data_IF_041055472535
#
_entry.id   IF_041055472535
#
_cell.length_a   1.000
_cell.length_b   1.000
_cell.length_c   1.000
_cell.angle_alpha   90.00
_cell.angle_beta   90.00
_cell.angle_gamma   90.00
#
_symmetry.space_group_name_H-M   'P 1'
#
loop_
_entity.id
_entity.type
_entity.pdbx_description
1 polymer ?
#
# COMPACT_ATOMS: atom_id res chain seq x y z
N UNK A 1 -24.97 -17.54 21.92
CA UNK A 1 -25.17 -16.81 20.69
C UNK A 1 -24.79 -15.64 20.60
N UNK A 2 -23.88 -14.92 19.85
CA UNK A 2 -23.67 -13.37 19.79
C UNK A 2 -23.50 -13.22 18.45
N UNK A 3 -24.41 -11.89 18.06
CA UNK A 3 -24.22 -11.62 16.87
C UNK A 3 -23.12 -10.33 16.46
N UNK A 4 -22.18 -10.31 17.06
CA UNK A 4 -21.02 -9.49 17.10
C UNK A 4 -19.54 -10.05 17.84
N UNK A 5 -18.41 -10.03 17.48
CA UNK A 5 -17.25 -9.96 18.03
C UNK A 5 -15.95 -8.40 18.44
N UNK A 6 -15.44 -8.66 19.07
CA UNK A 6 -14.82 -7.93 19.91
C UNK A 6 -13.09 -7.16 18.75
N UNK A 7 -13.52 -7.57 17.52
CA UNK A 7 -11.85 -8.06 16.55
C UNK A 7 -12.53 -6.71 15.87
N UNK A 8 -11.94 -6.31 14.79
CA UNK A 8 -11.61 -5.47 13.05
C UNK A 8 -12.82 -5.50 12.78
N UNK A 9 -13.86 -6.94 12.52
CA UNK A 9 -14.50 -7.38 11.91
C UNK A 9 -15.80 -7.01 12.66
N UNK A 10 -15.91 -6.77 14.08
CA UNK A 10 -17.49 -5.89 14.75
C UNK A 10 -17.11 -4.93 15.43
N UNK A 11 -16.31 -4.05 15.55
CA UNK A 11 -16.08 -2.94 15.33
C UNK A 11 -15.33 -2.47 17.39
N UNK A 12 -14.32 -3.08 17.40
CA UNK A 12 -13.50 -3.74 18.59
C UNK A 12 -14.41 -2.65 19.73
N UNK A 13 -15.39 -3.08 20.59
CA UNK A 13 -16.15 -2.97 21.84
C UNK A 13 -15.30 -2.98 23.46
N UNK A 14 -15.12 -1.32 23.25
CA UNK A 14 -14.09 -1.71 24.60
C UNK A 14 -14.98 -1.53 25.77
N UNK A 15 -16.35 -1.86 26.16
CA UNK A 15 -17.33 -1.34 27.20
C UNK A 15 -17.72 -0.31 27.22
N UNK A 16 -18.68 -0.07 27.84
CA UNK A 16 -19.32 1.65 28.73
C UNK A 16 -17.80 1.66 29.78
N UNK A 17 -17.50 2.96 29.09
CA UNK A 17 -16.42 3.69 29.44
C UNK A 17 -17.57 5.27 30.26
N UNK A 18 -17.02 5.33 31.62
CA UNK A 18 -17.55 6.29 31.98
C UNK A 18 -17.15 7.95 31.67
N UNK A 19 -15.96 7.93 30.77
CA UNK A 19 -15.40 9.37 30.56
C UNK A 19 -15.75 9.11 29.59
N UNK A 20 -16.82 8.85 28.22
CA UNK A 20 -17.56 8.85 27.26
C UNK A 20 -18.46 9.70 27.14
N UNK A 21 -18.89 10.34 27.83
CA UNK A 21 -20.45 11.50 28.09
C UNK A 21 -20.87 11.80 27.22
N UNK A 22 -19.88 12.10 25.83
CA UNK A 22 -20.16 12.63 25.03
C UNK A 22 -20.61 11.69 23.96
N UNK A 23 -20.15 10.88 23.67
CA UNK A 23 -20.69 9.53 23.52
C UNK A 23 -21.79 8.93 23.66
N UNK A 24 -22.06 8.68 24.62
CA UNK A 24 -23.10 8.61 25.41
C UNK A 24 -24.15 9.54 25.10
N UNK A 25 -24.41 10.85 24.96
CA UNK A 25 -25.18 11.46 24.72
C UNK A 25 -25.66 11.39 23.00
N UNK A 26 -24.18 11.24 22.25
CA UNK A 26 -24.78 10.93 21.07
C UNK A 26 -25.72 10.08 20.78
N UNK A 27 -25.56 8.69 21.26
CA UNK A 27 -26.29 7.83 21.51
C UNK A 27 -27.64 7.62 21.80
N UNK A 28 -27.81 8.44 22.88
CA UNK A 28 -29.00 8.19 23.29
C UNK A 28 -30.11 9.36 22.63
N UNK A 29 -29.66 10.30 22.20
CA UNK A 29 -30.17 11.42 20.96
C UNK A 29 -30.01 10.91 19.50
N UNK A 30 -29.65 9.45 19.64
CA UNK A 30 -29.59 9.04 18.01
C UNK A 30 -30.18 7.73 18.19
N UNK A 31 -31.37 7.68 19.39
CA UNK A 31 -31.71 6.06 19.54
C UNK A 31 -32.85 5.83 18.87
N UNK A 32 -32.89 4.42 18.53
CA UNK A 32 -33.39 4.08 17.61
C UNK A 32 -33.56 4.49 16.29
N UNK A 33 -32.81 5.46 16.00
CA UNK A 33 -32.08 5.70 14.26
C UNK A 33 -31.47 4.85 13.29
N UNK A 34 -31.77 4.55 12.14
CA UNK A 34 -30.85 3.29 11.33
C UNK A 34 -31.33 4.63 10.34
N UNK A 35 -30.35 3.56 9.26
CA UNK A 35 -30.46 4.16 7.89
C UNK A 35 -30.82 3.08 7.07
N UNK A 36 -31.67 3.09 5.96
CA UNK A 36 -32.77 2.61 4.82
C UNK A 36 -32.27 2.72 3.84
N UNK A 37 -32.01 2.34 3.04
CA UNK A 37 -32.43 2.09 1.41
C UNK A 37 -33.54 2.03 1.01
N UNK A 38 -34.62 2.58 0.15
CA UNK A 38 -36.21 1.77 0.41
C UNK A 38 -36.64 1.32 1.85
N UNK A 39 -37.36 -0.17 1.84
CA UNK A 39 -37.30 -0.72 2.35
C UNK A 39 -36.51 -1.62 3.61
N UNK A 40 -35.40 -1.71 3.16
CA UNK A 40 -33.95 -2.37 3.87
C UNK A 40 -33.21 -1.72 4.70
N UNK A 41 -32.69 -2.39 5.58
CA UNK A 41 -31.53 -1.23 6.21
C UNK A 41 -30.06 -1.28 5.33
N UNK A 42 -29.31 -0.44 5.69
CA UNK A 42 -28.26 -0.53 4.75
C UNK A 42 -27.10 -1.00 5.62
N UNK A 43 -25.82 -1.73 4.59
CA UNK A 43 -25.11 -1.65 5.72
C UNK A 43 -23.97 -0.70 5.52
N UNK A 44 -23.82 0.02 6.96
CA UNK A 44 -23.46 1.74 6.79
C UNK A 44 -22.05 1.06 7.25
N UNK A 45 -21.06 0.71 6.23
CA UNK A 45 -19.59 0.88 6.09
C UNK A 45 -18.92 1.70 6.45
N UNK A 46 -17.67 2.58 7.33
CA UNK A 46 -17.32 3.43 7.43
C UNK A 46 -15.33 3.31 7.65
N UNK A 47 -15.04 3.89 7.74
CA UNK A 47 -13.39 3.81 7.38
C UNK A 47 -12.62 5.28 8.43
N UNK A 48 -11.49 4.98 8.80
CA UNK A 48 -10.78 5.79 9.46
C UNK A 48 -10.51 7.54 8.86
N UNK A 49 -10.01 7.07 7.57
CA UNK A 49 -9.97 8.27 6.12
C UNK A 49 -9.97 7.22 5.17
N UNK A 50 -11.23 8.24 4.31
CA UNK A 50 -11.02 7.55 2.96
C UNK A 50 -10.12 8.18 1.79
N UNK A 51 -9.52 9.00 2.20
CA UNK A 51 -7.63 9.80 1.36
C UNK A 51 -8.49 10.75 0.81
N UNK A 52 -9.62 11.39 0.34
CA UNK A 52 -9.99 12.04 -0.01
C UNK A 52 -10.91 11.79 -1.44
N UNK A 53 -11.51 10.33 -1.26
CA UNK A 53 -12.24 10.13 -2.12
C UNK A 53 -13.14 8.37 -1.71
N UNK A 54 -14.54 8.77 -1.60
CA UNK A 54 -15.21 7.16 -1.05
C UNK A 54 -14.59 6.02 -2.17
N UNK A 55 -14.51 5.08 -1.71
CA UNK A 55 -14.57 3.76 -2.71
C UNK A 55 -15.82 2.75 -2.80
N UNK A 56 -15.99 2.05 -3.61
CA UNK A 56 -17.16 1.16 -4.05
C UNK A 56 -17.08 0.02 -2.89
N UNK A 57 -18.24 -0.52 -2.41
CA UNK A 57 -17.99 -2.36 -1.99
C UNK A 57 -17.36 -2.62 -3.04
N UNK A 58 -17.85 -2.51 -4.10
CA UNK A 58 -17.74 -4.00 -5.09
C UNK A 58 -15.66 -3.60 -5.60
N UNK A 59 -15.68 -2.27 -5.57
CA UNK A 59 -14.08 -2.25 -5.78
C UNK A 59 -13.10 -3.20 -4.52
N UNK A 60 -13.69 -3.41 -3.17
CA UNK A 60 -13.15 -3.47 -2.25
C UNK A 60 -13.12 -5.20 -2.20
N UNK A 61 -14.32 -5.49 -2.24
CA UNK A 61 -14.87 -7.05 -1.41
C UNK A 61 -15.51 -7.54 -3.05
N UNK A 62 -15.58 -7.08 -3.74
CA UNK A 62 -16.16 -7.82 -5.23
C UNK A 62 -17.97 -7.74 -4.96
N UNK A 63 -18.31 -8.67 -6.00
CA UNK A 63 -20.04 -9.13 -5.45
C UNK A 63 -20.63 -7.86 -6.73
N UNK A 64 -21.89 -8.40 -6.74
CA UNK A 64 -22.70 -7.54 -7.85
C UNK A 64 -23.85 -6.68 -7.90
N UNK A 65 -24.23 -7.00 -6.42
CA UNK A 65 -25.26 -5.88 -5.96
C UNK A 65 -24.74 -5.33 -4.36
N UNK A 66 -24.91 -3.88 -5.07
CA UNK A 66 -24.44 -2.93 -4.68
C UNK A 66 -26.03 -1.98 -4.36
N UNK A 67 -25.86 -1.73 -3.04
CA UNK A 67 -26.91 -0.54 -2.62
C UNK A 67 -26.60 0.32 -3.45
N UNK A 68 -27.44 1.11 -3.73
CA UNK A 68 -27.26 2.43 -4.77
C UNK A 68 -27.52 3.60 -3.70
N UNK A 69 -27.03 3.63 -2.19
CA UNK A 69 -26.44 4.68 -1.72
C UNK A 69 -25.02 4.79 -1.60
N UNK A 70 -24.22 4.10 -2.23
CA UNK A 70 -22.32 4.23 -2.19
C UNK A 70 -22.34 4.71 -3.85
N UNK A 71 -21.29 5.59 -3.94
CA UNK A 71 -20.63 6.38 -5.07
C UNK A 71 -19.34 6.69 -4.76
N UNK A 72 -18.83 6.59 -6.10
CA UNK A 72 -17.48 7.54 -6.01
C UNK A 72 -17.79 9.21 -5.57
N UNK A 73 -17.44 9.39 -4.17
CA UNK A 73 -17.31 10.83 -4.17
C UNK A 73 -16.34 11.55 -3.55
N UNK A 74 -15.68 12.60 -4.38
CA UNK A 74 -14.59 13.16 -3.72
C UNK A 74 -15.05 13.94 -2.50
N UNK A 75 -14.40 13.40 -1.56
CA UNK A 75 -14.06 13.87 -0.07
C UNK A 75 -13.03 15.40 0.37
N UNK A 76 -13.55 16.83 0.38
CA UNK A 76 -12.50 17.89 0.79
C UNK A 76 -12.47 17.43 1.66
N UNK A 77 -13.39 17.47 2.83
CA UNK A 77 -13.34 17.38 4.25
C UNK A 77 -12.13 16.25 4.35
N UNK A 78 -12.11 15.24 4.16
CA UNK A 78 -11.68 14.20 4.63
C UNK A 78 -9.88 14.53 4.04
N UNK A 79 -9.28 15.40 2.66
CA UNK A 79 -8.34 15.65 2.25
C UNK A 79 -7.83 16.64 3.08
N UNK A 80 -8.93 17.75 3.51
CA UNK A 80 -8.28 19.28 3.87
C UNK A 80 -8.25 19.19 5.12
N UNK A 81 -8.64 17.97 5.81
CA UNK A 81 -8.24 17.56 7.57
C UNK A 81 -7.09 17.53 7.86
N UNK A 82 -6.29 18.03 8.76
CA UNK A 82 -4.90 17.90 9.52
C UNK A 82 -4.73 16.59 10.48
N UNK A 83 -5.61 16.27 10.43
CA UNK A 83 -6.07 15.07 11.45
C UNK A 83 -5.74 14.05 10.56
N UNK A 84 -5.99 13.52 9.57
CA UNK A 84 -6.23 12.61 8.40
C UNK A 84 -4.92 12.66 8.46
N UNK A 85 -4.29 10.82 8.84
CA UNK A 85 -3.14 9.94 8.54
C UNK A 85 -2.64 10.72 6.81
N UNK A 86 -2.14 10.91 7.18
CA UNK A 86 -0.74 11.29 5.37
C UNK A 86 0.20 10.71 5.65
N UNK A 87 0.77 10.21 4.85
CA UNK A 87 2.23 10.19 4.30
C UNK A 87 3.31 11.11 3.41
N UNK A 88 4.01 11.47 3.54
CA UNK A 88 4.39 12.07 1.84
C UNK A 88 6.16 12.66 2.11
N UNK A 89 6.47 12.32 0.60
CA UNK A 89 7.35 12.55 0.10
C UNK A 89 8.03 13.34 -0.64
N UNK A 90 8.82 14.52 -0.79
CA UNK A 90 9.53 15.45 -1.06
C UNK A 90 10.29 14.83 -2.36
N UNK A 91 10.38 15.30 -4.01
CA UNK A 91 11.61 14.61 -4.29
C UNK A 91 11.94 16.09 -5.53
N UNK A 92 13.11 16.73 -5.58
CA UNK A 92 13.85 17.70 -5.69
C UNK A 92 13.72 17.46 -7.18
N UNK A 93 13.29 18.89 -8.19
CA UNK A 93 13.58 19.06 -9.62
C UNK A 93 14.89 18.12 -9.89
N UNK A 94 16.17 18.35 -9.16
CA UNK A 94 17.39 18.16 -9.78
C UNK A 94 18.31 16.92 -8.65
N UNK A 95 17.27 16.45 -8.54
CA UNK A 95 17.53 14.65 -8.61
C UNK A 95 18.46 14.40 -7.21
N UNK A 96 18.43 15.59 -6.51
CA UNK A 96 19.63 15.75 -5.45
C UNK A 96 19.12 14.55 -4.13
N UNK A 97 17.88 14.12 -3.93
CA UNK A 97 17.28 13.68 -2.66
C UNK A 97 16.54 13.03 -3.50
N UNK A 98 17.03 11.87 -3.97
CA UNK A 98 16.18 10.74 -4.77
C UNK A 98 16.14 9.69 -3.52
N UNK A 99 15.91 8.64 -3.12
CA UNK A 99 16.68 7.79 -2.20
C UNK A 99 16.87 6.66 -3.41
N UNK A 100 17.59 5.88 -2.65
CA UNK A 100 18.29 4.85 -3.50
C UNK A 100 17.49 3.64 -3.96
N UNK A 101 16.33 3.63 -3.10
CA UNK A 101 15.08 2.59 -3.59
C UNK A 101 14.22 3.04 -4.75
N UNK A 102 14.12 4.29 -5.10
CA UNK A 102 13.43 5.35 -6.03
C UNK A 102 14.32 5.44 -7.34
N UNK A 103 16.00 5.38 -6.82
CA UNK A 103 16.67 5.47 -8.42
C UNK A 103 16.99 3.82 -8.71
N UNK A 104 16.58 2.62 -7.85
CA UNK A 104 16.38 1.17 -8.43
C UNK A 104 15.06 1.42 -9.17
N UNK A 105 14.10 1.94 -8.94
CA UNK A 105 13.01 1.72 -9.42
C UNK A 105 13.07 2.19 -11.57
N UNK A 106 13.26 4.07 -10.74
CA UNK A 106 13.89 4.30 -12.47
C UNK A 106 14.93 3.50 -13.20
N UNK A 107 16.11 3.23 -12.62
CA UNK A 107 16.63 2.48 -13.56
C UNK A 107 16.13 0.91 -14.00
N UNK A 108 15.42 0.76 -13.31
CA UNK A 108 14.93 -0.65 -13.69
C UNK A 108 13.70 -0.98 -14.83
N UNK A 109 13.07 -0.18 -14.61
CA UNK A 109 12.15 0.91 -15.58
C UNK A 109 12.82 1.33 -16.67
N UNK A 110 13.67 1.74 -16.84
CA UNK A 110 14.83 2.16 -18.06
C UNK A 110 15.09 1.02 -18.46
N UNK A 111 15.86 -0.22 -17.97
CA UNK A 111 16.08 -1.05 -18.47
C UNK A 111 15.49 -2.05 -19.56
N UNK A 112 14.42 -2.16 -18.93
CA UNK A 112 13.11 -2.76 -19.97
C UNK A 112 12.85 -1.97 -21.12
N UNK A 113 12.92 -0.53 -21.17
CA UNK A 113 12.53 0.04 -22.31
C UNK A 113 13.69 -0.31 -23.36
N UNK A 114 13.32 -0.06 -24.69
CA UNK A 114 14.25 -0.41 -26.02
C UNK A 114 15.15 0.55 -26.12
N UNK A 115 15.05 1.62 -25.79
CA UNK A 115 15.94 3.08 -26.00
C UNK A 115 17.45 2.46 -24.61
N UNK A 116 17.39 1.73 -23.80
CA UNK A 116 18.15 0.98 -23.36
C UNK A 116 19.62 0.62 -23.93
N UNK A 117 18.37 -0.10 -24.65
CA UNK A 117 19.89 -0.84 -25.67
C UNK A 117 20.49 0.30 -26.29
N UNK A 118 19.90 1.25 -27.01
CA UNK A 118 19.95 2.35 -27.65
C UNK A 118 21.28 3.26 -26.90
N UNK A 119 20.70 3.44 -25.50
CA UNK A 119 21.94 4.00 -24.76
C UNK A 119 22.93 3.38 -24.58
N UNK A 120 23.39 1.80 -24.90
CA UNK A 120 24.08 1.35 -24.38
C UNK A 120 24.63 1.25 -23.18
N UNK A 121 23.68 0.84 -22.16
CA UNK A 121 24.12 1.24 -20.26
C UNK A 121 24.47 -0.20 -20.12
N UNK A 122 25.65 -0.49 -19.68
CA UNK A 122 25.52 -1.65 -18.75
C UNK A 122 24.79 -2.05 -17.31
N UNK A 123 23.89 -3.53 -17.07
CA UNK A 123 23.21 -3.71 -16.20
C UNK A 123 23.77 -3.12 -15.10
N UNK A 124 25.07 -2.68 -14.82
CA UNK A 124 25.61 -2.16 -13.60
C UNK A 124 26.08 -1.20 -13.39
N UNK A 125 25.92 0.18 -14.73
CA UNK A 125 26.54 1.23 -14.58
C UNK A 125 26.11 1.95 -13.96
N UNK A 126 27.11 2.82 -13.22
CA UNK A 126 26.68 4.23 -12.60
C UNK A 126 25.20 5.06 -13.37
N UNK A 127 24.79 5.15 -12.19
CA UNK A 127 23.57 5.95 -12.90
C UNK A 127 23.25 7.24 -12.15
N UNK A 128 23.24 8.55 -12.89
CA UNK A 128 22.86 9.56 -11.76
C UNK A 128 21.97 10.15 -12.70
N UNK A 129 20.59 10.62 -11.76
CA UNK A 129 19.19 11.65 -12.87
C UNK A 129 20.12 13.17 -12.44
N UNK A 130 19.87 13.90 -12.96
CA UNK A 130 20.61 15.41 -13.40
C UNK A 130 19.30 15.72 -13.18
N UNK A 131 18.23 15.62 -13.68
CA UNK A 131 16.78 16.29 -13.41
C UNK A 131 15.41 15.76 -13.71
N UNK A 132 14.58 16.09 -12.29
CA UNK A 132 13.08 15.30 -12.74
C UNK A 132 12.50 16.55 -13.44
N UNK A 133 11.99 16.31 -14.94
CA UNK A 133 11.21 17.01 -15.52
C UNK A 133 9.85 17.07 -15.23
N UNK A 134 9.27 16.24 -15.06
CA UNK A 134 7.69 15.65 -14.62
C UNK A 134 7.45 14.71 -14.54
N UNK A 135 6.36 14.68 -13.37
CA UNK A 135 5.58 13.84 -13.08
C UNK A 135 4.56 13.48 -13.11
N UNK A 136 3.41 12.39 -13.01
CA UNK A 136 2.15 12.30 -13.38
C UNK A 136 1.49 10.77 -12.68
N UNK A 137 0.52 11.12 -12.30
CA UNK A 137 -0.26 9.86 -11.92
C UNK A 137 -1.05 9.46 -12.83
N UNK A 138 -1.15 8.18 -12.86
CA UNK A 138 -1.84 7.61 -14.72
C UNK A 138 -2.92 6.15 -14.21
N UNK A 139 -3.64 6.01 -14.77
CA UNK A 139 -4.04 4.35 -15.03
C UNK A 139 -4.80 4.11 -13.58
N UNK A 140 -5.86 5.15 -13.55
CA UNK A 140 -6.98 4.96 -12.58
C UNK A 140 -7.23 3.35 -12.23
N UNK A 141 -6.97 2.78 -11.03
CA UNK A 141 -7.80 1.22 -10.95
C UNK A 141 -8.70 0.69 -11.68
N UNK A 142 -9.86 1.73 -11.44
CA UNK A 142 -11.32 1.30 -11.36
C UNK A 142 -11.59 3.17 -12.43
N UNK A 143 -12.59 2.72 -13.28
CA UNK A 143 -13.00 3.49 -14.17
C UNK A 143 -13.43 4.65 -13.37
N UNK A 144 -13.22 5.95 -14.77
CA UNK A 144 -13.97 7.04 -13.88
C UNK A 144 -15.40 7.18 -13.15
N UNK A 145 -15.76 8.09 -12.35
CA UNK A 145 -14.22 8.55 -11.30
C UNK A 145 -13.26 8.68 -10.73
N UNK A 146 -12.98 7.33 -10.65
CA UNK A 146 -12.06 6.52 -9.64
C UNK A 146 -10.74 7.46 -9.67
N UNK A 147 -9.99 7.87 -8.00
CA UNK A 147 -9.27 8.83 -7.92
C UNK A 147 -7.35 7.68 -7.61
N UNK A 148 -8.09 6.06 -7.49
CA UNK A 148 -7.38 5.59 -6.75
C UNK A 148 -6.22 4.99 -8.47
N UNK A 149 -5.26 5.94 -8.77
CA UNK A 149 -3.93 5.52 -9.46
C UNK A 149 -3.25 4.39 -9.07
N UNK A 150 -2.85 3.70 -9.79
CA UNK A 150 -1.71 2.59 -10.15
C UNK A 150 -0.49 2.83 -11.05
N UNK A 151 -0.23 3.68 -11.32
CA UNK A 151 1.14 4.21 -12.35
C UNK A 151 1.33 5.94 -12.02
N UNK A 152 2.65 5.85 -11.80
CA UNK A 152 3.37 6.85 -11.76
C UNK A 152 4.48 7.16 -12.81
N UNK A 153 4.11 7.65 -13.88
CA UNK A 153 4.71 8.73 -15.15
C UNK A 153 5.94 9.62 -14.91
N UNK A 154 6.79 9.37 -15.14
CA UNK A 154 8.39 10.25 -14.63
C UNK A 154 8.70 10.37 -15.74
N UNK A 155 8.83 11.74 -16.45
CA UNK A 155 10.03 12.16 -17.06
C UNK A 155 11.94 12.80 -16.34
N UNK A 156 12.76 12.27 -16.92
CA UNK A 156 14.12 12.78 -16.02
C UNK A 156 14.86 12.80 -16.88
N UNK A 157 16.10 13.64 -16.92
CA UNK A 157 17.51 13.73 -17.35
C UNK A 157 18.07 12.97 -16.94
N UNK A 158 18.93 12.01 -17.36
CA UNK A 158 20.11 11.31 -16.43
C UNK A 158 21.56 11.09 -17.55
N UNK A 159 22.68 10.69 -16.32
CA UNK A 159 23.91 10.80 -17.16
C UNK A 159 24.33 9.04 -16.73
N UNK A 160 24.95 8.62 -17.41
CA UNK A 160 25.29 7.36 -17.04
C UNK A 160 26.66 6.49 -17.80
N UNK A 161 27.60 5.88 -17.23
CA UNK A 161 28.69 5.27 -17.98
C UNK A 161 28.73 4.36 -18.93
N UNK A 162 28.90 4.30 -20.44
CA UNK A 162 29.02 3.57 -21.62
C UNK A 162 29.90 2.28 -21.13
N UNK A 163 29.58 1.30 -21.72
CA UNK A 163 30.59 0.47 -22.06
C UNK A 163 31.95 0.56 -22.99
N UNK A 164 32.86 0.45 -22.96
CA UNK A 164 34.15 0.49 -23.47
C UNK A 164 33.63 -0.81 -24.92
N UNK A 165 34.01 -0.15 -25.97
CA UNK A 165 34.10 -1.24 -27.04
C UNK A 165 33.40 -1.35 -27.84
N UNK A 166 32.49 -0.56 -28.48
CA UNK A 166 31.90 -0.82 -29.74
C UNK A 166 31.46 0.79 -30.78
N UNK A 167 32.31 1.21 -31.54
CA UNK A 167 32.13 2.21 -31.87
C UNK A 167 30.87 2.67 -32.17
N UNK A 168 29.81 4.12 -31.69
CA UNK A 168 28.89 4.78 -31.91
C UNK A 168 28.30 4.35 -33.64
N UNK A 169 27.14 4.29 -33.85
CA UNK A 169 26.29 4.50 -35.34
C UNK A 169 26.47 5.94 -35.28
N UNK A 170 27.09 6.49 -36.16
CA UNK A 170 27.38 7.90 -36.88
C UNK A 170 25.69 8.37 -36.85
N UNK A 171 25.52 9.24 -36.36
CA UNK A 171 23.85 9.61 -36.49
C UNK A 171 24.28 9.88 -38.26
N UNK A 172 22.96 9.36 -38.68
CA UNK A 172 23.02 9.28 -40.48
C UNK A 172 22.68 10.90 -40.84
N UNK A 173 23.98 11.60 -41.03
CA UNK A 173 23.95 12.52 -41.80
C UNK A 173 24.07 12.11 -43.38
N UNK A 174 22.60 11.93 -44.27
CA UNK A 174 23.37 11.67 -46.07
C UNK A 174 23.79 12.66 -46.29
N UNK A 175 25.09 13.76 -46.31
CA UNK A 175 25.56 14.62 -47.00
C UNK A 175 25.96 13.55 -48.29
N UNK A 176 25.53 13.22 -49.73
CA UNK A 176 25.79 12.94 -50.73
C UNK A 176 27.13 14.05 -51.11
N UNK A 177 28.50 13.52 -51.09
CA UNK A 177 29.23 14.47 -51.50
C UNK A 177 29.59 14.28 -52.99
N UNK A 178 29.16 15.15 -53.72
CA UNK A 178 28.87 15.06 -55.51
C UNK A 178 30.67 15.07 -56.03
N UNK A 179 31.44 14.50 -54.81
CA UNK A 179 32.90 14.66 -55.69
C UNK A 179 33.44 13.23 -56.25
N UNK A 180 33.09 12.60 -55.93
CA UNK A 180 32.93 10.59 -55.84
C UNK A 180 32.68 10.07 -57.80
N UNK A 181 32.30 11.36 -58.85
CA UNK A 181 31.99 11.25 -59.34
C UNK A 181 33.15 11.86 -61.05
N UNK A 182 34.52 12.03 -60.52
CA UNK A 182 35.40 12.72 -61.32
C UNK A 182 36.36 12.21 -60.87
N UNK A 183 36.94 10.66 -61.66
CA UNK A 183 38.22 10.17 -61.10
C UNK A 183 39.37 10.93 -61.65
N UNK A 184 39.83 11.82 -60.53
CA UNK A 184 41.58 11.90 -60.75
C UNK A 184 42.09 11.80 -59.75
N UNK A 185 43.44 10.71 -59.91
CA UNK A 185 43.89 10.18 -58.97
C UNK A 185 45.26 11.47 -58.39
N UNK A 186 45.75 12.00 -57.37
CA UNK A 186 47.16 12.94 -57.26
C UNK A 186 47.64 11.91 -55.54
N UNK A 187 48.72 12.09 -55.47
CA UNK A 187 49.27 11.39 -54.13
C UNK A 187 49.97 12.39 -53.35
N UNK A 188 49.56 12.89 -52.19
CA UNK A 188 49.55 14.10 -51.32
C UNK A 188 50.62 13.52 -49.72
N UNK A 189 51.70 14.03 -49.87
CA UNK A 189 52.46 13.28 -48.67
C UNK A 189 52.18 13.10 -47.25
N UNK A 190 52.56 12.17 -47.03
CA UNK A 190 52.76 11.23 -45.83
C UNK A 190 52.68 12.56 -44.26
N UNK A 191 51.16 12.71 -43.39
CA UNK A 191 51.15 13.61 -41.93
C UNK A 191 52.15 12.55 -41.27
N UNK A 192 52.85 13.50 -40.63
CA UNK A 192 53.28 13.05 -39.10
C UNK A 192 52.26 12.41 -37.95
N UNK A 193 52.26 11.64 -37.57
CA UNK A 193 51.37 10.61 -36.79
C UNK A 193 50.93 11.63 -35.60
N UNK A 194 49.81 12.67 -35.27
CA UNK A 194 49.39 12.85 -33.72
C UNK A 194 49.32 12.48 -32.74
N UNK A 195 49.40 12.87 -31.39
CA UNK A 195 49.49 11.93 -29.93
C UNK A 195 48.63 11.11 -29.92
N UNK A 196 48.91 9.55 -29.50
CA UNK A 196 47.77 9.04 -29.22
C UNK A 196 47.44 9.66 -27.84
N UNK A 197 45.99 9.83 -27.96
CA UNK A 197 44.81 9.76 -26.78
C UNK A 197 45.24 8.80 -25.81
N UNK A 198 45.54 8.81 -24.57
CA UNK A 198 45.10 8.05 -23.31
C UNK A 198 43.90 7.64 -23.08
N UNK A 199 43.51 6.23 -23.41
CA UNK A 199 42.05 6.06 -23.19
C UNK A 199 41.81 5.50 -21.12
N UNK A 200 41.62 6.65 -20.83
CA UNK A 200 41.61 6.28 -19.23
C UNK A 200 40.18 7.66 -18.95
N UNK A 201 39.11 7.70 -19.69
CA UNK A 201 37.93 8.93 -19.32
C UNK A 201 36.87 7.92 -19.67
N UNK A 202 35.64 7.47 -18.26
CA UNK A 202 34.64 6.30 -18.71
C UNK A 202 33.90 7.49 -19.71
N UNK A 203 33.59 6.97 -20.87
CA UNK A 203 32.54 7.72 -21.84
C UNK A 203 31.18 7.45 -20.97
N UNK A 204 30.67 8.85 -21.33
CA UNK A 204 29.35 9.30 -19.87
C UNK A 204 28.49 9.55 -21.21
N UNK A 205 26.93 8.67 -21.11
CA UNK A 205 26.33 9.55 -21.57
C UNK A 205 25.04 9.85 -21.37
N UNK A 206 24.41 11.27 -22.01
CA UNK A 206 23.21 12.25 -20.99
C UNK A 206 22.02 11.89 -22.09
N UNK A 207 21.11 11.48 -21.39
CA UNK A 207 19.68 11.72 -22.01
C UNK A 207 18.11 12.06 -21.40
N UNK A 208 17.53 12.29 -22.28
CA UNK A 208 16.02 12.52 -21.88
C UNK A 208 14.95 10.86 -21.73
N UNK A 209 14.93 10.39 -21.04
CA UNK A 209 13.88 9.67 -20.71
C UNK A 209 12.52 9.86 -20.17
N UNK A 210 11.35 8.70 -20.80
CA UNK A 210 10.31 9.23 -20.06
C UNK A 210 9.94 7.00 -19.20
N UNK A 211 9.47 7.33 -17.75
CA UNK A 211 9.38 5.75 -17.02
C UNK A 211 8.01 5.53 -16.74
N UNK A 212 7.46 4.78 -16.62
CA UNK A 212 6.15 4.27 -15.87
C UNK A 212 6.73 3.36 -14.90
N UNK A 213 5.77 3.81 -13.30
CA UNK A 213 6.18 2.93 -12.19
C UNK A 213 5.05 2.79 -11.88
N UNK A 214 4.98 1.36 -11.50
CA UNK A 214 3.95 0.94 -9.98
C UNK A 214 3.69 1.58 -9.03
N UNK A 215 3.17 2.00 -8.49
CA UNK A 215 2.50 2.94 -7.43
C UNK A 215 2.74 1.91 -6.24
N UNK A 216 1.88 1.03 -6.54
CA UNK A 216 2.00 -0.58 -5.58
C UNK A 216 2.53 -1.46 -6.28
N UNK A 217 3.44 -2.57 -5.21
CA UNK A 217 4.24 -1.82 -3.97
C UNK A 217 5.55 -0.70 -4.00
N UNK A 218 5.58 -0.49 -5.29
CA UNK A 218 6.81 0.33 -5.81
C UNK A 218 7.25 1.30 -5.39
N UNK A 219 6.81 2.88 -5.94
CA UNK A 219 6.88 4.12 -5.49
C UNK A 219 6.07 3.83 -4.31
N UNK A 220 5.05 3.96 -3.84
CA UNK A 220 4.96 3.76 -2.22
C UNK A 220 5.59 3.48 -1.11
N UNK A 221 6.38 2.26 -1.30
CA UNK A 221 7.70 1.32 -0.36
C UNK A 221 8.97 2.16 -0.89
N UNK A 222 9.71 2.31 -1.81
CA UNK A 222 10.53 3.16 -2.54
C UNK A 222 10.77 4.46 -1.74
N UNK A 223 9.38 5.73 -1.73
CA UNK A 223 9.66 6.70 -0.80
C UNK A 223 9.44 6.37 0.63
N UNK A 224 8.75 5.38 0.94
CA UNK A 224 8.13 5.46 2.27
C UNK A 224 7.27 5.69 3.07
N UNK A 225 5.89 5.97 2.05
CA UNK A 225 5.09 7.13 2.06
C UNK A 225 3.58 5.73 2.56
N UNK A 226 3.83 4.41 2.56
CA UNK A 226 2.89 4.08 2.83
C UNK A 226 2.56 3.46 4.07
N UNK A 227 0.95 3.57 4.38
CA UNK A 227 0.21 4.10 5.85
C UNK A 227 -0.14 2.16 6.14
N UNK A 228 -0.79 1.88 5.19
CA UNK A 228 -1.34 0.33 5.62
C UNK A 228 -0.43 -0.90 5.58
N UNK A 229 0.13 -0.58 4.00
CA UNK A 229 0.55 -1.71 3.84
C UNK A 229 -0.28 -2.21 2.22
N UNK A 230 -1.44 -1.77 2.42
CA UNK A 230 -2.54 -1.93 1.31
C UNK A 230 -2.42 -1.65 0.39
N UNK A 231 -2.46 -2.37 -1.03
CA UNK A 231 -2.59 -1.40 -2.10
C UNK A 231 -4.08 -0.46 -3.06
N UNK A 232 -4.81 0.50 -1.69
CA UNK A 232 -5.59 1.26 -1.87
C UNK A 232 -5.82 2.65 -1.28
N UNK A 233 -4.30 3.33 -0.91
CA UNK A 233 -4.06 4.41 -0.43
C UNK A 233 -4.16 5.49 -1.80
N UNK A 234 -4.79 6.08 -1.56
CA UNK A 234 -4.88 7.58 -2.72
C UNK A 234 -3.97 8.55 -2.61
N UNK A 235 -2.97 8.12 -3.70
CA UNK A 235 -2.04 9.20 -3.60
C UNK A 235 -2.45 10.37 -4.41
N UNK A 236 -1.98 11.48 -4.02
CA UNK A 236 -1.90 12.61 -4.85
C UNK A 236 -0.72 13.28 -5.22
N UNK A 237 -0.84 14.17 -6.13
CA UNK A 237 0.47 14.67 -6.73
C UNK A 237 0.88 15.82 -6.79
N UNK A 238 1.24 16.66 -5.88
CA UNK A 238 1.64 18.50 -6.27
C UNK A 238 3.08 18.93 -6.54
N UNK A 239 3.29 20.19 -7.21
CA UNK A 239 4.59 20.72 -7.82
C UNK A 239 4.80 21.94 -7.31
N UNK A 240 5.77 22.30 -6.52
CA UNK A 240 6.35 23.61 -7.15
C UNK A 240 7.50 24.18 -7.41
N UNK A 241 8.21 24.73 -7.65
CA UNK A 241 9.09 25.92 -8.19
C UNK A 241 10.49 25.15 -8.52
N UNK A 242 10.95 23.68 -7.36
CA UNK A 242 11.91 23.39 -7.19
C UNK A 242 11.63 21.53 -6.90
N UNK A 243 10.86 20.97 -6.75
CA UNK A 243 10.13 19.60 -6.11
C UNK A 243 8.88 19.33 -6.69
N UNK A 244 8.61 17.81 -6.36
CA UNK A 244 7.38 17.35 -6.67
C UNK A 244 6.89 16.44 -5.10
N UNK A 245 6.19 16.66 -4.40
CA UNK A 245 5.21 16.00 -3.86
C UNK A 245 4.41 15.68 -3.72
N UNK A 246 4.43 13.79 -3.46
CA UNK A 246 3.80 13.19 -3.52
C UNK A 246 3.31 12.74 -1.64
N UNK A 247 1.84 12.47 -2.28
CA UNK A 247 1.49 12.53 -0.63
C UNK A 247 0.09 11.08 -0.76
N UNK A 248 0.52 10.30 -0.04
CA UNK A 248 -0.77 9.12 0.36
C UNK A 248 -1.81 9.14 1.40
N UNK A 249 -2.32 8.66 1.34
CA UNK A 249 -3.80 9.34 2.15
C UNK A 249 -4.30 7.87 1.90
N UNK A 250 -5.60 8.09 2.69
CA UNK A 250 -6.28 6.85 3.26
C UNK A 250 -6.33 5.70 4.68
N UNK A 251 -7.02 5.46 5.44
CA UNK A 251 -6.74 4.90 6.57
C UNK A 251 -8.04 3.86 6.93
N UNK A 252 -7.94 2.78 5.75
CA UNK A 252 -8.98 1.75 5.25
C UNK A 252 -9.32 1.44 4.36
N UNK A 253 -10.67 1.12 4.32
CA UNK A 253 -11.15 0.43 3.16
C UNK A 253 -11.52 1.48 2.33
N UNK A 254 -12.10 3.10 2.76
CA UNK A 254 -12.80 3.73 2.48
C UNK A 254 -14.17 3.87 1.36
N UNK A 255 -14.36 2.89 1.85
CA UNK A 255 -16.23 2.70 1.66
C UNK A 255 -17.07 3.24 2.67
N UNK A 256 -17.96 3.54 2.30
CA UNK A 256 -18.95 4.71 3.24
C UNK A 256 -18.57 5.99 3.94
N UNK A 257 -18.24 5.89 4.70
CA UNK A 257 -18.38 7.04 5.59
C UNK A 257 -16.59 7.20 5.88
N UNK A 258 -15.99 8.42 6.11
CA UNK A 258 -14.85 8.66 6.64
C UNK A 258 -14.86 9.65 7.84
N UNK A 259 -14.42 8.92 9.19
CA UNK A 259 -14.54 9.58 10.38
C UNK A 259 -14.15 10.61 10.56
N UNK A 260 -12.70 10.59 9.94
CA UNK A 260 -12.18 12.52 9.67
C UNK A 260 -12.84 13.09 8.82
N UNK A 261 -13.14 12.93 7.44
CA UNK A 261 -14.28 13.92 6.64
C UNK A 261 -15.57 14.00 7.67
N UNK A 262 -16.11 13.05 8.62
CA UNK A 262 -17.37 13.38 9.18
C UNK A 262 -16.97 14.29 10.23
N UNK A 263 -15.93 14.60 10.52
CA UNK A 263 -15.47 15.20 12.61
C UNK A 263 -14.72 16.88 11.62
N UNK A 264 -14.31 16.10 10.49
CA UNK A 264 -14.12 17.56 9.60
C UNK A 264 -15.51 18.55 9.51
N UNK A 265 -16.47 18.04 8.97
CA UNK A 265 -17.61 18.47 8.26
C UNK A 265 -18.66 19.37 9.55
N UNK A 266 -18.69 18.46 10.62
CA UNK A 266 -19.29 18.80 11.80
C UNK A 266 -17.96 19.94 12.47
N UNK A 267 -16.85 20.24 12.85
CA UNK A 267 -16.05 21.05 12.83
C UNK A 267 -15.94 22.44 12.39
N UNK A 268 -15.63 22.23 11.21
CA UNK A 268 -15.54 23.61 9.87
C UNK A 268 -16.42 24.25 9.80
N UNK A 269 -17.73 22.95 9.25
CA UNK A 269 -19.06 24.01 8.73
C UNK A 269 -19.87 23.51 9.80
N UNK A 270 -19.53 23.25 10.69
CA UNK A 270 -21.08 23.00 12.02
C UNK A 270 -22.12 21.62 11.09
N UNK A 271 -22.12 20.99 10.12
CA UNK A 271 -23.11 20.40 9.18
C UNK A 271 -23.30 18.96 10.54
N UNK A 272 -24.62 19.11 10.43
CA UNK A 272 -25.53 18.09 11.32
C UNK A 272 -25.42 16.13 10.79
N UNK A 273 -25.41 15.71 11.27
CA UNK A 273 -24.77 14.16 11.50
C UNK A 273 -26.50 13.63 10.20
N UNK A 274 -27.11 14.24 10.33
CA UNK A 274 -28.27 14.06 8.87
C UNK A 274 -27.51 14.19 7.44
N UNK A 275 -26.89 15.63 7.56
CA UNK A 275 -26.48 16.42 6.19
C UNK A 275 -25.20 15.54 5.84
N UNK A 276 -24.20 15.22 7.51
CA UNK A 276 -23.19 13.79 6.80
C UNK A 276 -23.40 12.51 6.58
N UNK A 277 -24.32 12.03 6.76
CA UNK A 277 -25.20 10.94 6.61
C UNK A 277 -25.32 11.15 5.22
N UNK A 278 -26.44 11.66 4.85
CA UNK A 278 -26.31 12.21 3.36
C UNK A 278 -25.32 12.22 2.42
N UNK A 279 -24.49 12.48 2.71
CA UNK A 279 -23.18 12.95 1.96
C UNK A 279 -22.62 11.62 1.94
N UNK A 280 -22.10 10.64 2.95
CA UNK A 280 -21.67 9.47 2.60
C UNK A 280 -22.57 8.46 1.59
N UNK A 281 -23.86 8.41 2.43
CA UNK A 281 -25.00 7.48 2.12
C UNK A 281 -26.02 7.75 0.98
N UNK A 282 -25.38 8.53 -0.18
CA UNK A 282 -26.59 8.91 -0.75
C UNK A 282 -28.17 7.77 -1.16
N UNK A 283 -28.90 9.16 -0.94
CA UNK A 283 -30.40 8.95 -1.31
C UNK A 283 -30.50 7.53 0.11
N UNK A 284 -29.83 7.24 1.18
CA UNK A 284 -30.54 6.52 1.99
C UNK A 284 -31.00 7.17 3.20
N UNK A 285 -32.12 6.66 3.74
CA UNK A 285 -33.21 7.25 4.45
C UNK A 285 -33.07 7.03 6.06
N UNK A 286 -32.82 7.94 7.06
CA UNK A 286 -32.87 7.69 8.51
C UNK A 286 -34.30 7.83 8.97
N UNK A 287 -34.66 6.73 9.57
CA UNK A 287 -35.98 5.85 9.75
C UNK A 287 -36.01 5.77 11.66
N UNK A 288 -36.88 5.64 12.20
CA UNK A 288 -36.88 5.66 13.51
C UNK A 288 -37.50 4.02 13.42
N UNK A 289 -36.37 3.21 13.97
CA UNK A 289 -36.88 1.52 14.21
C UNK A 289 -36.57 1.30 15.85
N UNK A 290 -38.27 1.47 15.87
CA UNK A 290 -38.71 0.63 17.27
C UNK A 290 -38.55 -0.86 17.59
N UNK A 291 -37.62 -1.28 17.70
CA UNK A 291 -38.00 -2.79 18.12
C UNK A 291 -38.46 -3.09 19.38
N UNK A 292 -38.78 -3.61 19.63
CA UNK A 292 -39.05 -4.16 20.83
C UNK A 292 -37.72 -4.77 21.29
N UNK A 293 -37.18 -4.16 22.50
CA UNK A 293 -35.73 -4.57 23.00
C UNK A 293 -36.10 -5.91 23.64
N UNK A 294 -35.45 -7.28 23.12
CA UNK A 294 -35.55 -8.25 23.85
C UNK A 294 -34.81 -8.17 25.46
N UNK A 295 -35.40 -8.20 26.26
CA UNK A 295 -35.02 -8.04 27.23
C UNK A 295 -33.67 -8.75 27.31
N UNK A 296 -32.50 -8.27 27.79
CA UNK A 296 -31.04 -8.87 27.89
C UNK A 296 -31.42 -10.06 28.91
N UNK A 297 -30.87 -11.78 28.53
CA UNK A 297 -31.15 -12.26 29.45
C UNK A 297 -30.44 -11.86 30.47
N UNK A 298 -31.34 -11.76 32.16
CA UNK A 298 -30.79 -11.94 33.24
C UNK A 298 -29.96 -12.83 33.92
N UNK A 299 -28.77 -12.49 34.36
CA UNK A 299 -27.91 -13.44 34.56
C UNK A 299 -28.46 -14.29 35.95
N UNK A 300 -27.93 -15.00 35.59
CA UNK A 300 -28.49 -16.15 36.53
C UNK A 300 -28.12 -15.88 38.28
N UNK A 301 -29.13 -15.27 38.57
CA UNK A 301 -28.70 -14.99 40.16
C UNK A 301 -27.32 -15.67 40.92
N UNK A 302 -27.68 -17.01 41.09
CA UNK A 302 -26.50 -17.75 41.11
C UNK A 302 -24.93 -17.37 40.59
N UNK A 303 -25.13 -16.38 39.50
CA UNK A 303 -23.46 -15.95 39.21
C UNK A 303 -23.57 -14.97 39.39
N UNK A 304 -24.73 -13.74 40.07
CA UNK A 304 -24.29 -12.58 40.89
C UNK A 304 -24.01 -12.23 42.37
N UNK A 305 -24.13 -13.24 42.92
CA UNK A 305 -23.29 -13.76 44.34
C UNK A 305 -22.43 -14.27 44.69
N UNK A 306 -21.44 -14.76 43.71
CA UNK A 306 -20.12 -15.06 43.53
C UNK A 306 -19.29 -13.60 43.07
N UNK A 307 -18.21 -13.14 44.13
CA UNK A 307 -17.32 -12.04 43.54
C UNK A 307 -16.55 -12.39 42.68
N UNK A 308 -16.49 -12.28 41.01
CA UNK A 308 -16.01 -12.28 40.17
C UNK A 308 -14.49 -12.04 40.50
N UNK A 309 -13.77 -13.30 39.95
CA UNK A 309 -12.52 -13.30 40.73
C UNK A 309 -12.04 -12.21 40.08
N UNK A 310 -11.02 -11.51 41.18
CA UNK A 310 -10.51 -9.85 40.24
C UNK A 310 -9.99 -9.84 38.93
N UNK A 311 -10.08 -9.18 38.19
CA UNK A 311 -9.84 -9.01 36.65
C UNK A 311 -8.66 -9.88 36.66
N UNK A 312 -8.39 -11.02 35.76
CA UNK A 312 -7.38 -11.57 35.74
C UNK A 312 -7.19 -10.87 34.49
N UNK A 313 -6.40 -10.22 34.03
CA UNK A 313 -5.72 -10.39 32.38
C UNK A 313 -5.75 -11.32 31.42
N UNK A 314 -7.07 -10.81 30.11
CA UNK A 314 -7.48 -11.77 29.43
C UNK A 314 -6.12 -12.86 29.13
N UNK A 315 -5.96 -13.84 29.31
CA UNK A 315 -4.94 -14.43 29.24
C UNK A 315 -4.76 -14.74 27.42
N UNK A 316 -3.81 -13.99 26.51
CA UNK A 316 -3.55 -14.19 25.55
C UNK A 316 -4.17 -15.90 24.95
N UNK A 317 -4.41 -16.28 23.75
CA UNK A 317 -5.01 -17.29 23.61
C UNK A 317 -4.29 -18.42 24.06
N UNK A 318 -4.78 -19.46 24.49
CA UNK A 318 -4.17 -20.35 25.38
C UNK A 318 -2.71 -21.05 23.97
N UNK A 319 -1.75 -21.01 24.46
CA UNK A 319 -0.73 -22.13 23.35
C UNK A 319 -1.53 -22.93 23.49
N UNK A 320 -1.91 -23.34 22.24
CA UNK A 320 -2.51 -24.65 22.25
C UNK A 320 -1.34 -25.61 22.00
N UNK A 321 -0.62 -26.58 22.72
CA UNK A 321 0.24 -27.19 22.76
C UNK A 321 0.30 -28.28 21.82
N UNK A 322 1.05 -28.07 20.84
CA UNK A 322 1.54 -29.07 19.94
C UNK A 322 1.43 -30.79 20.47
N UNK A 323 0.23 -30.93 19.81
CA UNK A 323 -0.02 -32.42 20.53
C UNK A 323 0.34 -33.53 19.71
N UNK A 324 1.62 -34.03 19.13
CA UNK A 324 1.97 -34.92 18.44
C UNK A 324 3.96 -34.92 18.08
N UNK A 325 3.82 -36.18 18.19
CA UNK A 325 5.46 -36.59 17.99
C UNK A 325 5.58 -36.11 16.64
N UNK A 326 6.60 -34.65 17.00
CA UNK A 326 7.47 -34.58 15.51
C UNK A 326 7.97 -35.52 14.54
N UNK A 327 7.68 -35.33 13.11
CA UNK A 327 8.04 -35.89 11.81
C UNK A 327 9.26 -35.97 12.01
N UNK A 328 10.03 -36.94 10.94
CA UNK A 328 11.60 -36.94 10.78
C UNK A 328 11.97 -35.75 10.26
N UNK A 329 12.96 -35.27 10.99
CA UNK A 329 13.66 -33.49 10.14
C UNK A 329 12.77 -32.38 10.61
N UNK A 330 11.47 -32.49 11.29
CA UNK A 330 10.55 -31.56 11.47
C UNK A 330 11.70 -31.04 13.44
N UNK A 331 11.02 -29.44 13.52
CA UNK A 331 11.45 -28.89 14.47
C UNK A 331 10.38 -28.18 15.03
N UNK A 332 10.82 -27.63 16.75
CA UNK A 332 9.52 -26.51 17.05
C UNK A 332 9.92 -25.10 17.09
N UNK A 333 9.60 -24.22 16.70
CA UNK A 333 9.52 -22.75 16.16
C UNK A 333 8.46 -21.82 17.31
N UNK A 334 8.79 -20.74 17.25
CA UNK A 334 7.97 -19.73 17.86
C UNK A 334 8.40 -18.76 16.96
N UNK A 335 7.23 -17.50 17.08
CA UNK A 335 7.46 -16.46 16.71
C UNK A 335 7.42 -15.46 17.34
N UNK A 336 8.95 -14.94 17.19
CA UNK A 336 9.12 -13.87 18.13
C UNK A 336 9.78 -12.14 17.44
N UNK A 337 10.13 -12.74 16.21
CA UNK A 337 11.03 -11.00 15.49
C UNK A 337 9.63 -10.33 14.87
N UNK A 338 8.06 -10.24 15.74
CA UNK A 338 7.16 -9.36 15.53
C UNK A 338 7.00 -8.94 16.59
N UNK A 339 6.56 -7.42 16.34
CA UNK A 339 5.61 -6.30 17.18
C UNK A 339 5.23 -7.11 18.31
N UNK A 340 4.22 -6.54 19.55
CA UNK A 340 3.70 -7.01 20.54
C UNK A 340 2.26 -7.14 19.79
N UNK A 341 1.44 -6.28 19.29
CA UNK A 341 0.59 -5.62 18.47
C UNK A 341 0.46 -6.15 16.99
N UNK A 342 1.35 -7.24 16.41
CA UNK A 342 1.45 -7.38 14.61
C UNK A 342 1.34 -8.90 15.10
N UNK A 343 0.98 -9.75 13.56
CA UNK A 343 0.84 -11.00 13.23
C UNK A 343 1.16 -11.21 12.05
N UNK A 344 2.36 -12.83 12.14
CA UNK A 344 2.59 -13.26 10.59
C UNK A 344 1.31 -13.65 10.29
N UNK A 345 1.78 -13.55 9.06
CA UNK A 345 0.67 -14.31 8.18
C UNK A 345 0.98 -15.72 7.54
N UNK A 346 0.24 -17.42 7.92
CA UNK A 346 0.68 -18.32 7.25
C UNK A 346 -0.27 -18.16 5.70
N UNK A 347 0.52 -18.85 4.64
CA UNK A 347 0.05 -18.60 3.53
C UNK A 347 -0.18 -20.06 3.03
N UNK A 348 -1.20 -20.06 2.05
CA UNK A 348 -1.53 -21.28 0.88
C UNK A 348 0.07 -21.46 0.74
N UNK A 349 0.90 -20.65 -0.08
CA UNK A 349 1.99 -21.26 -0.85
C UNK A 349 2.99 -20.27 -0.66
N UNK A 350 4.50 -20.58 -0.81
CA UNK A 350 5.45 -19.55 0.17
C UNK A 350 5.80 -18.52 -0.94
N UNK A 351 4.62 -17.81 -1.10
CA UNK A 351 4.88 -16.36 -1.43
C UNK A 351 4.35 -15.02 -0.94
N UNK A 352 4.86 -14.20 -0.70
CA UNK A 352 4.09 -13.07 0.15
C UNK A 352 2.63 -12.85 -0.79
N UNK A 353 2.41 -13.09 -2.08
CA UNK A 353 0.78 -12.59 -2.81
C UNK A 353 -0.05 -14.05 -2.79
N UNK A 354 0.44 -15.08 -1.85
CA UNK A 354 -0.69 -15.86 -2.21
C UNK A 354 -1.20 -15.41 -0.36
N UNK A 355 -2.86 -16.65 -0.54
CA UNK A 355 -3.69 -16.48 0.32
C UNK A 355 -3.25 -17.08 1.58
N UNK A 356 -3.89 -15.99 2.40
CA UNK A 356 -3.93 -15.34 3.71
C UNK A 356 -4.35 -17.21 4.45
N UNK A 357 -4.18 -18.15 5.00
CA UNK A 357 -4.51 -19.51 5.80
C UNK A 357 -4.81 -19.04 7.55
N UNK A 358 -4.28 -18.65 7.83
CA UNK A 358 -4.43 -17.94 9.47
C UNK A 358 -3.15 -16.79 9.49
N UNK A 359 -3.48 -16.18 10.67
CA UNK A 359 -2.69 -15.06 11.17
C UNK A 359 -2.04 -15.76 12.66
N UNK A 360 -0.57 -15.84 13.26
CA UNK A 360 0.00 -16.28 14.21
C UNK A 360 0.58 -14.88 14.47
N UNK A 361 0.48 -15.44 15.98
CA UNK A 361 0.45 -14.05 16.82
C UNK A 361 2.17 -14.46 17.63
N UNK A 362 2.96 -13.13 18.14
CA UNK A 362 4.14 -13.28 18.81
C UNK A 362 4.01 -14.26 20.18
N UNK A 363 5.06 -15.09 20.46
CA UNK A 363 5.16 -16.24 21.30
C UNK A 363 4.40 -17.84 20.46
N UNK A 364 3.54 -17.88 19.57
CA UNK A 364 2.89 -18.92 19.09
C UNK A 364 4.15 -19.82 18.42
N UNK A 365 3.86 -20.89 18.85
CA UNK A 365 4.52 -22.15 18.35
C UNK A 365 3.82 -23.21 17.65
N UNK A 366 4.47 -23.80 16.85
CA UNK A 366 4.69 -24.07 15.98
C UNK A 366 5.52 -25.44 15.34
N UNK A 367 5.51 -26.28 14.49
CA UNK A 367 6.37 -27.39 13.75
C UNK A 367 6.69 -26.49 12.62
N UNK A 368 7.88 -26.86 12.52
CA UNK A 368 8.52 -26.13 11.10
C UNK A 368 8.82 -27.78 10.60
N UNK A 369 8.30 -27.75 9.40
CA UNK A 369 8.17 -29.28 8.59
C UNK A 369 9.19 -29.39 7.56
N UNK A 370 10.01 -28.66 6.62
CA UNK A 370 10.61 -28.24 5.97
C UNK A 370 10.76 -27.25 5.04
N UNK A 371 11.86 -26.49 5.22
CA UNK A 371 12.63 -25.55 4.13
C UNK A 371 11.77 -25.07 2.67
N UNK A 372 10.93 -24.60 2.33
CA UNK A 372 10.48 -24.44 0.94
C UNK A 372 11.68 -24.15 -0.13
N UNK A 373 11.64 -24.58 -1.22
CA UNK A 373 12.43 -24.01 -2.08
C UNK A 373 12.80 -22.81 -2.29
N UNK A 374 11.45 -22.01 -2.57
CA UNK A 374 11.83 -20.16 -2.18
C UNK A 374 12.94 -19.50 -0.69
N UNK A 375 13.91 -19.33 -1.38
CA UNK A 375 14.88 -18.89 -0.38
C UNK A 375 14.04 -18.42 0.73
N UNK A 376 14.21 -18.43 1.72
CA UNK A 376 13.73 -17.66 3.34
C UNK A 376 12.29 -18.40 3.70
N UNK A 377 11.24 -19.11 2.73
CA UNK A 377 10.11 -19.53 3.38
C UNK A 377 10.40 -21.31 3.96
N UNK A 378 9.34 -21.42 5.14
CA UNK A 378 9.18 -22.83 5.71
C UNK A 378 7.94 -23.30 5.65
N UNK A 379 7.75 -24.51 5.81
CA UNK A 379 6.32 -24.56 5.79
C UNK A 379 6.34 -25.35 7.23
N UNK A 380 4.80 -25.01 7.65
CA UNK A 380 4.99 -25.09 9.67
C UNK A 380 3.27 -25.56 9.21
N UNK A 381 3.37 -26.10 10.45
CA UNK A 381 2.05 -26.83 10.81
C UNK A 381 1.76 -26.54 12.21
N UNK A 382 0.73 -26.24 12.52
CA UNK A 382 -0.51 -25.61 13.51
C UNK A 382 -1.01 -27.03 13.85
N UNK A 383 -1.85 -27.11 14.87
CA UNK A 383 -3.03 -28.10 15.36
C UNK A 383 -4.29 -27.78 14.80
N UNK A 384 -4.55 -26.21 14.11
CA UNK A 384 -5.46 -25.94 13.10
C UNK A 384 -5.94 -25.60 11.82
N UNK A 385 -3.94 -25.62 10.79
CA UNK A 385 -3.46 -25.25 10.09
C UNK A 385 -2.38 -25.71 9.47
N UNK A 386 -2.23 -25.86 8.31
CA UNK A 386 -1.16 -26.10 7.95
C UNK A 386 -1.09 -24.94 6.52
N UNK A 387 0.78 -24.76 6.27
CA UNK A 387 0.92 -23.53 5.42
C UNK A 387 2.54 -22.90 5.43
N UNK A 388 2.93 -21.85 4.75
CA UNK A 388 3.93 -21.17 4.63
C UNK A 388 3.95 -20.28 5.78
N UNK A 389 5.43 -19.99 5.62
CA UNK A 389 5.60 -18.55 6.98
C UNK A 389 7.04 -18.30 5.99
N UNK A 390 7.61 -17.09 6.78
CA UNK A 390 9.35 -16.50 6.44
C UNK A 390 10.05 -16.85 7.63
N UNK A 391 11.06 -17.72 7.51
CA UNK A 391 11.51 -18.11 8.61
C UNK A 391 12.15 -16.95 9.27
N UNK A 392 12.17 -16.30 8.55
CA UNK A 392 13.31 -14.77 9.37
C UNK A 392 12.24 -14.26 10.57
N UNK A 393 10.94 -14.71 10.68
CA UNK A 393 9.78 -14.62 11.95
C UNK A 393 10.06 -15.48 13.48
N UNK A 394 10.99 -16.54 12.86
CA UNK A 394 11.20 -17.79 13.95
C UNK A 394 11.52 -17.51 14.30
N UNK A 395 12.11 -18.52 15.76
CA UNK A 395 12.71 -18.72 16.63
C UNK A 395 12.98 -20.16 16.99
N UNK A 396 13.75 -20.96 16.56
CA UNK A 396 14.28 -22.36 17.36
C UNK A 396 13.88 -22.84 18.50
N UNK A 397 12.98 -23.13 19.17
CA UNK A 397 12.86 -24.05 20.58
C UNK A 397 13.38 -25.18 21.10
N UNK A 398 14.06 -25.30 21.81
CA UNK A 398 14.41 -26.38 22.07
C UNK A 398 13.84 -27.02 22.76
N UNK A 399 13.49 -28.39 22.47
CA UNK A 399 12.28 -29.47 23.44
C UNK A 399 12.30 -29.51 25.22
#
# INVERSE_FOLDING_TARGET
DWDVVDTTNDQVFKGLLEENKNTANAVAGTEGLVLTYGKKLITAWYSASNGGQTELPQHVWGGSDIPPCFALTDDPWDAENPDSLTRKATLKKDGSNLSPAFLRLLRNALVTQEAYSAFRLDEGAPFRVDAVREMRLSDPRYEEPSRLMTRLQVVFDFTAELKPGRSAPEAGEQELDIRDLLGESTPTPAQTPAPTASPDHPETASAACTVTLDIFPGVINALGISISGADNEIVSLTEDDSSFTLTSGRFGHGVGLSQRGAQYQASKDGRGFEEILAFYYPGAVIKQYSGETAPLPAPDPVLAETPGPAPTATPRPTLMPVTEALPEGAWLASVENIDDDSSLNLRSEPSPAAEIVMRLYKHQRLIVLEYAEVNGWVRVKTDAAEGYVMYSFLKQVKK
#
